data_IF_029408991811
#
_entry.id   IF_029408991811
#
_cell.length_a   1.000
_cell.length_b   1.000
_cell.length_c   1.000
_cell.angle_alpha   90.00
_cell.angle_beta   90.00
_cell.angle_gamma   90.00
#
_symmetry.space_group_name_H-M   'P 1'
#
loop_
_entity.id
_entity.type
_entity.pdbx_description
1 polymer ?
#
# COMPACT_ATOMS: atom_id res chain seq x y z
N UNK A 1 -22.47 11.54 49.80
CA UNK A 1 -21.94 11.22 50.90
C UNK A 1 -21.31 9.33 51.06
N UNK A 2 -20.02 9.34 50.67
CA UNK A 2 -19.39 8.65 50.49
C UNK A 2 -18.40 8.51 51.86
N UNK A 3 -18.81 6.87 52.22
CA UNK A 3 -17.89 6.71 53.73
C UNK A 3 -16.93 6.66 53.74
N UNK A 4 -16.41 5.72 52.26
CA UNK A 4 -15.09 4.92 51.95
C UNK A 4 -14.46 5.78 50.95
N UNK A 5 -14.94 6.29 50.49
CA UNK A 5 -14.40 7.62 49.11
C UNK A 5 -13.77 6.15 47.87
N UNK A 6 -14.46 5.25 48.08
CA UNK A 6 -14.73 4.66 46.65
C UNK A 6 -15.11 5.10 45.25
N UNK A 7 -16.07 5.99 45.60
CA UNK A 7 -16.95 6.85 44.28
C UNK A 7 -18.16 6.04 43.91
N UNK A 8 -18.55 5.41 44.73
CA UNK A 8 -19.77 4.87 44.97
C UNK A 8 -20.95 5.72 46.49
N UNK A 9 -21.83 6.71 46.32
CA UNK A 9 -22.39 6.93 47.20
C UNK A 9 -22.86 5.89 48.06
N UNK A 10 -23.26 6.01 49.85
CA UNK A 10 -23.63 5.15 50.42
C UNK A 10 -24.96 4.53 50.47
N UNK A 11 -25.44 5.23 49.75
CA UNK A 11 -26.86 5.10 49.57
C UNK A 11 -27.11 4.02 48.17
N UNK A 12 -26.54 4.36 47.44
CA UNK A 12 -26.63 3.21 46.20
C UNK A 12 -25.65 1.71 47.04
N UNK A 13 -24.71 2.00 47.86
CA UNK A 13 -24.22 0.90 48.46
C UNK A 13 -24.90 -0.33 49.26
N UNK A 14 -25.80 0.80 49.57
CA UNK A 14 -26.97 0.14 50.85
C UNK A 14 -27.88 -0.17 50.21
N UNK A 15 -28.36 -0.01 49.25
CA UNK A 15 -29.88 -0.06 48.40
C UNK A 15 -29.17 -1.71 47.60
N UNK A 16 -28.21 -1.73 46.96
CA UNK A 16 -27.79 -3.04 46.63
C UNK A 16 -26.85 -4.35 46.97
N UNK A 17 -26.62 -3.96 48.38
CA UNK A 17 -25.87 -4.87 49.05
C UNK A 17 -24.19 -4.81 49.37
N UNK A 18 -23.87 -3.66 49.10
CA UNK A 18 -22.22 -3.33 49.14
C UNK A 18 -22.13 -2.73 49.97
N UNK A 19 -20.45 -2.80 50.59
CA UNK A 19 -20.29 -2.07 51.98
C UNK A 19 -19.83 -0.94 52.33
N UNK A 20 -20.39 0.18 52.21
CA UNK A 20 -20.45 1.03 52.89
C UNK A 20 -18.77 1.92 53.83
N UNK A 21 -17.80 0.76 54.00
CA UNK A 21 -17.21 1.30 54.64
C UNK A 21 -16.07 0.76 54.61
N UNK A 22 -15.91 -0.08 53.63
CA UNK A 22 -14.85 -0.78 52.87
C UNK A 22 -14.74 -0.90 51.58
N UNK A 23 -13.97 0.15 50.28
CA UNK A 23 -13.84 0.18 49.04
C UNK A 23 -14.16 -1.70 48.53
N UNK A 24 -15.33 -2.09 48.22
CA UNK A 24 -15.24 -2.77 46.97
C UNK A 24 -16.05 -2.25 45.07
N UNK A 25 -15.42 -0.94 45.30
CA UNK A 25 -16.11 -0.80 43.55
C UNK A 25 -15.33 -1.27 42.52
N UNK A 26 -14.17 -2.32 43.27
CA UNK A 26 -13.72 -2.84 41.92
C UNK A 26 -13.56 -4.51 42.01
N UNK A 27 -14.77 -4.75 42.93
CA UNK A 27 -15.50 -6.02 43.28
C UNK A 27 -16.08 -6.14 42.23
N UNK A 28 -16.71 -7.34 42.19
CA UNK A 28 -17.75 -7.63 40.73
C UNK A 28 -18.82 -8.94 41.70
N UNK A 29 -19.79 -7.89 42.16
CA UNK A 29 -21.01 -8.59 43.05
C UNK A 29 -21.90 -9.86 42.42
N UNK A 30 -21.85 -10.09 41.00
CA UNK A 30 -23.02 -10.80 40.78
C UNK A 30 -22.00 -11.69 39.60
N UNK A 31 -20.54 -11.76 39.88
CA UNK A 31 -19.81 -12.20 38.95
C UNK A 31 -19.90 -12.44 37.58
N UNK A 32 -20.27 -11.17 36.83
CA UNK A 32 -20.57 -11.10 35.12
C UNK A 32 -19.34 -10.73 34.74
N UNK A 33 -18.45 -10.03 34.94
CA UNK A 33 -16.68 -9.46 34.71
C UNK A 33 -17.05 -8.07 34.76
N UNK A 34 -18.21 -7.25 35.09
CA UNK A 34 -18.44 -5.85 35.12
C UNK A 34 -18.29 -6.01 36.19
N UNK A 35 -16.82 -4.48 37.02
CA UNK A 35 -16.87 -4.06 38.22
C UNK A 35 -17.92 -3.05 38.95
N UNK A 36 -18.40 -3.29 40.29
CA UNK A 36 -19.36 -2.35 40.99
C UNK A 36 -19.73 -1.11 40.38
N UNK A 37 -18.08 -0.27 40.24
CA UNK A 37 -18.13 1.17 39.95
C UNK A 37 -18.62 1.53 38.57
N UNK A 38 -17.96 0.82 37.45
CA UNK A 38 -18.54 0.52 36.22
C UNK A 38 -20.03 0.17 35.98
N UNK A 39 -20.44 -0.62 36.45
CA UNK A 39 -22.02 -0.53 36.81
C UNK A 39 -22.78 0.49 37.21
N UNK A 40 -22.15 1.13 38.15
CA UNK A 40 -22.75 2.20 38.81
C UNK A 40 -22.82 3.01 37.81
N UNK A 41 -21.88 3.66 37.29
CA UNK A 41 -22.00 4.71 36.17
C UNK A 41 -22.46 4.64 34.55
N UNK A 42 -22.73 3.53 34.16
CA UNK A 42 -23.54 3.03 33.62
C UNK A 42 -24.85 2.76 34.04
N UNK A 43 -25.36 2.42 34.95
CA UNK A 43 -26.59 2.00 35.35
C UNK A 43 -26.73 0.91 35.18
N UNK A 44 -25.95 -0.49 35.38
CA UNK A 44 -26.46 -1.70 35.29
C UNK A 44 -26.77 -2.19 36.75
N UNK A 45 -27.21 -3.31 36.94
CA UNK A 45 -27.67 -3.78 37.62
C UNK A 45 -26.47 -4.94 38.34
N UNK A 46 -26.20 -4.85 39.80
CA UNK A 46 -25.15 -4.76 40.52
C UNK A 46 -25.54 -6.48 40.98
N UNK A 47 -27.24 -7.02 40.57
CA UNK A 47 -27.19 -8.35 41.54
C UNK A 47 -27.44 -9.23 40.42
N UNK A 48 -27.23 -9.13 38.69
CA UNK A 48 -27.78 -9.49 37.89
C UNK A 48 -26.86 -9.59 36.54
N UNK A 49 -26.43 -11.18 36.02
CA UNK A 49 -25.51 -10.92 35.09
C UNK A 49 -25.93 -10.44 33.49
N UNK A 50 -25.71 -9.01 34.03
CA UNK A 50 -26.38 -8.31 32.57
C UNK A 50 -25.01 -8.00 31.24
N UNK A 51 -23.78 -8.37 32.00
CA UNK A 51 -22.66 -8.17 31.01
C UNK A 51 -22.94 -8.32 29.45
N UNK A 52 -23.66 -9.63 29.28
CA UNK A 52 -23.89 -10.00 27.62
C UNK A 52 -25.35 -9.37 26.84
N UNK A 53 -26.21 -8.53 28.06
CA UNK A 53 -27.38 -8.01 27.22
C UNK A 53 -26.94 -6.79 26.31
N UNK A 54 -27.29 -5.62 25.95
CA UNK A 54 -27.49 -4.49 24.92
C UNK A 54 -28.44 -3.48 25.90
N UNK A 55 -28.20 -2.70 26.57
CA UNK A 55 -28.63 -1.96 27.53
C UNK A 55 -29.15 -0.63 26.50
N UNK A 56 -28.44 0.10 25.59
CA UNK A 56 -28.98 1.14 24.68
C UNK A 56 -29.93 0.59 23.82
N UNK A 57 -29.43 -0.61 23.28
CA UNK A 57 -30.01 -1.90 21.50
C UNK A 57 -29.27 -0.79 20.40
N UNK A 58 -27.72 -0.97 20.78
CA UNK A 58 -27.69 -0.28 19.92
C UNK A 58 -26.62 -1.68 18.62
N UNK A 59 -26.76 -2.81 19.60
CA UNK A 59 -25.81 -4.48 18.95
C UNK A 59 -24.79 -4.53 19.32
N UNK A 60 -24.13 -3.72 20.44
CA UNK A 60 -23.39 -4.24 21.03
C UNK A 60 -23.18 -4.45 22.56
N UNK A 61 -22.52 -5.60 23.19
CA UNK A 61 -22.73 -6.05 23.90
C UNK A 61 -22.54 -5.17 25.65
N UNK A 62 -22.56 -4.74 26.83
CA UNK A 62 -22.14 -4.23 27.53
C UNK A 62 -20.89 -4.60 28.55
N UNK A 63 -20.40 -5.76 28.38
CA UNK A 63 -19.59 -5.96 28.74
C UNK A 63 -18.06 -5.52 27.92
N UNK A 64 -18.36 -5.56 26.33
CA UNK A 64 -17.65 -5.20 25.55
C UNK A 64 -17.23 -4.12 25.38
N UNK A 65 -18.83 -3.26 25.45
CA UNK A 65 -18.81 -1.40 25.44
C UNK A 65 -17.55 -1.01 26.70
N UNK A 66 -17.89 -1.30 27.86
CA UNK A 66 -17.32 -0.83 28.82
C UNK A 66 -15.37 -1.32 28.84
N UNK A 67 -15.02 -2.70 28.54
CA UNK A 67 -14.15 -3.13 28.35
C UNK A 67 -13.04 -2.14 27.24
N UNK A 68 -13.76 -1.77 26.50
CA UNK A 68 -13.33 -1.25 24.58
C UNK A 68 -13.49 0.77 25.45
N UNK A 69 -14.01 0.58 26.70
CA UNK A 69 -13.78 1.94 26.78
C UNK A 69 -14.75 3.36 26.78
N UNK A 70 -15.98 2.30 25.56
CA UNK A 70 -17.53 3.31 25.23
C UNK A 70 -18.45 2.90 26.13
N UNK A 71 -19.58 3.82 26.24
CA UNK A 71 -20.49 4.17 26.92
C UNK A 71 -21.92 3.42 26.32
N UNK A 72 -21.89 1.62 27.34
CA UNK A 72 -23.22 1.00 27.27
C UNK A 72 -24.55 1.76 27.48
N UNK A 73 -24.45 2.84 27.96
CA UNK A 73 -25.91 3.52 28.36
C UNK A 73 -26.24 4.41 27.01
N UNK A 74 -25.43 5.16 26.05
CA UNK A 74 -25.64 5.53 25.33
C UNK A 74 -25.34 4.88 24.06
N UNK A 75 -26.05 4.96 22.94
CA UNK A 75 -25.90 4.33 21.35
C UNK A 75 -24.76 5.18 20.21
N UNK A 76 -23.61 4.51 20.65
CA UNK A 76 -22.66 5.17 20.32
C UNK A 76 -21.67 3.90 18.56
N UNK A 77 -22.52 2.96 18.89
CA UNK A 77 -22.21 1.81 17.32
C UNK A 77 -21.34 2.78 15.94
N UNK A 78 -22.19 3.58 15.70
CA UNK A 78 -22.09 4.56 14.77
C UNK A 78 -20.88 5.52 14.62
N UNK A 79 -20.20 5.65 16.08
CA UNK A 79 -19.38 6.46 15.99
C UNK A 79 -18.18 6.40 16.52
N UNK A 80 -16.67 6.98 15.88
CA UNK A 80 -15.42 6.62 15.43
C UNK A 80 -14.27 7.11 17.17
N UNK A 81 -14.65 6.53 17.90
CA UNK A 81 -14.05 6.73 19.14
C UNK A 81 -12.49 7.19 18.80
N UNK A 82 -11.73 6.19 18.18
CA UNK A 82 -9.97 6.39 17.89
C UNK A 82 -9.45 7.64 17.11
N UNK A 83 -10.85 7.65 15.76
CA UNK A 83 -10.55 8.27 14.64
C UNK A 83 -10.32 8.04 13.19
N UNK A 84 -9.91 6.32 13.35
CA UNK A 84 -9.63 5.73 12.23
C UNK A 84 -10.31 5.46 11.35
N UNK A 85 -11.55 5.98 11.38
CA UNK A 85 -12.69 5.86 9.93
C UNK A 85 -13.58 4.71 10.58
N UNK A 86 -13.71 3.83 11.34
CA UNK A 86 -14.25 2.27 11.53
C UNK A 86 -14.88 2.83 12.32
N UNK A 87 -16.25 2.54 12.78
CA UNK A 87 -17.48 2.60 13.56
C UNK A 87 -17.21 1.77 14.56
N UNK A 88 -17.74 1.80 15.76
CA UNK A 88 -17.34 0.79 16.88
C UNK A 88 -18.13 -0.33 16.89
N UNK A 89 -19.31 -0.55 16.20
CA UNK A 89 -20.16 -1.65 15.66
C UNK A 89 -19.50 -2.50 14.93
N UNK A 90 -18.91 -1.73 13.39
CA UNK A 90 -17.77 -2.50 12.84
C UNK A 90 -16.30 -3.19 13.84
N UNK A 91 -16.48 -2.33 14.42
CA UNK A 91 -15.03 -3.26 15.22
C UNK A 91 -15.33 -4.40 16.18
N UNK A 92 -16.64 -3.89 16.76
CA UNK A 92 -16.93 -5.01 17.61
C UNK A 92 -17.21 -6.41 16.78
N UNK A 93 -17.80 -6.39 15.41
CA UNK A 93 -18.05 -7.63 15.00
C UNK A 93 -16.78 -8.13 14.18
N UNK A 94 -15.81 -7.24 13.90
CA UNK A 94 -14.56 -7.97 13.36
C UNK A 94 -13.33 -7.94 14.25
N UNK A 95 -14.28 -7.98 15.57
CA UNK A 95 -13.07 -8.32 16.90
C UNK A 95 -11.70 -7.30 16.66
N UNK A 96 -11.76 -5.91 16.90
CA UNK A 96 -10.46 -5.09 16.83
C UNK A 96 -11.06 -4.03 17.82
N UNK A 97 -10.30 -2.72 18.02
CA UNK A 97 -9.58 -2.44 19.17
C UNK A 97 -10.27 -0.90 19.25
N UNK A 98 -11.88 -0.48 19.45
CA UNK A 98 -12.03 0.66 18.89
C UNK A 98 -11.40 1.74 19.78
N UNK A 99 -10.37 1.59 20.75
CA UNK A 99 -9.57 2.33 21.76
C UNK A 99 -8.31 3.03 20.57
N UNK A 100 -7.74 2.24 20.03
CA UNK A 100 -6.63 2.07 19.20
C UNK A 100 -6.81 2.06 17.68
N UNK A 101 -5.90 3.48 17.25
CA UNK A 101 -5.91 4.05 15.73
C UNK A 101 -5.49 2.88 15.01
N UNK A 102 -4.84 1.85 15.05
CA UNK A 102 -3.74 0.95 14.15
C UNK A 102 -4.69 -0.36 14.14
N UNK A 103 -5.44 -0.37 15.10
CA UNK A 103 -6.38 -1.39 15.32
C UNK A 103 -7.26 -1.69 14.05
N UNK A 104 -6.98 -1.85 12.97
CA UNK A 104 -7.99 -2.27 12.18
C UNK A 104 -8.68 -3.42 11.62
N UNK A 105 -9.67 -3.73 11.08
CA UNK A 105 -10.26 -4.80 10.34
C UNK A 105 -9.12 -4.88 9.36
N UNK A 106 -9.39 -6.52 9.11
CA UNK A 106 -7.48 -7.02 7.92
C UNK A 106 -8.24 -6.21 6.63
N UNK A 107 -7.21 -5.23 6.25
CA UNK A 107 -7.33 -4.88 4.86
C UNK A 107 -7.49 -5.02 3.70
N UNK A 108 -6.87 -6.53 3.24
CA UNK A 108 -7.34 -7.49 2.39
C UNK A 108 -9.05 -7.82 2.24
N UNK A 109 -9.86 -7.33 3.26
CA UNK A 109 -11.01 -8.00 3.25
C UNK A 109 -12.12 -6.42 3.05
N UNK A 110 -11.14 -5.43 2.82
CA UNK A 110 -12.16 -4.45 2.40
C UNK A 110 -11.47 -3.67 1.13
N UNK A 111 -9.89 -3.57 1.12
CA UNK A 111 -9.42 -3.34 -0.30
C UNK A 111 -8.19 -4.63 -0.53
N UNK A 112 -9.03 -5.30 -0.67
CA UNK A 112 -8.57 -6.65 -1.93
C UNK A 112 -6.91 -6.11 -2.98
N UNK A 113 -7.76 -5.34 -3.58
CA UNK A 113 -7.44 -4.80 -4.96
C UNK A 113 -6.26 -3.11 -4.75
N UNK A 114 -6.34 -2.81 -3.49
CA UNK A 114 -5.26 -1.81 -3.09
C UNK A 114 -4.02 -2.16 -2.89
N UNK A 115 -4.19 -3.74 -1.91
CA UNK A 115 -2.81 -3.94 -1.53
C UNK A 115 -1.95 -5.15 -3.11
N UNK A 116 -3.47 -6.06 -4.01
CA UNK A 116 -2.29 -5.77 -4.95
C UNK A 116 -1.95 -4.86 -6.04
N UNK A 117 -2.62 -3.63 -5.93
CA UNK A 117 -2.16 -2.76 -7.21
C UNK A 117 -1.13 -1.94 -6.68
N UNK A 118 -0.54 -2.49 -5.14
CA UNK A 118 1.05 -2.11 -5.33
C UNK A 118 1.47 -2.76 -5.69
N UNK A 119 1.54 -3.76 -5.71
CA UNK A 119 1.95 -5.47 -5.72
C UNK A 119 2.25 -5.41 -7.69
N UNK A 120 1.20 -5.31 -8.25
CA UNK A 120 1.29 -5.48 -9.43
C UNK A 120 2.07 -4.09 -10.25
N UNK A 121 1.54 -2.50 -9.49
CA UNK A 121 2.70 -1.21 -10.25
C UNK A 121 4.27 -1.86 -9.99
N UNK A 122 4.74 -2.41 -8.44
CA UNK A 122 6.71 -2.89 -8.35
C UNK A 122 6.31 -3.85 -9.62
N UNK A 123 6.17 -4.98 -9.92
CA UNK A 123 6.22 -6.07 -10.66
C UNK A 123 6.05 -5.12 -12.38
N UNK A 124 5.43 -4.75 -12.48
CA UNK A 124 5.01 -3.70 -14.27
C UNK A 124 6.29 -3.26 -13.89
N UNK A 125 6.83 -2.10 -12.95
CA UNK A 125 8.07 -1.22 -12.82
C UNK A 125 8.95 -2.08 -13.09
N UNK A 126 9.55 -3.60 -12.67
CA UNK A 126 10.69 -4.02 -13.20
C UNK A 126 10.76 -5.20 -14.26
N UNK A 127 9.61 -5.57 -14.63
CA UNK A 127 9.22 -5.69 -16.14
C UNK A 127 9.18 -4.95 -17.08
N UNK A 128 9.21 -4.07 -17.35
CA UNK A 128 9.49 -2.90 -18.19
C UNK A 128 10.86 -2.14 -18.26
N UNK A 129 11.79 -2.19 -16.85
CA UNK A 129 12.74 -2.52 -16.81
C UNK A 129 14.12 -3.22 -17.43
N UNK A 130 13.39 -4.40 -17.68
CA UNK A 130 14.24 -5.77 -17.85
C UNK A 130 13.73 -5.85 -19.47
N UNK A 131 12.91 -5.37 -19.92
CA UNK A 131 12.86 -5.62 -21.68
C UNK A 131 13.14 -4.48 -22.63
N UNK A 132 12.97 -3.31 -21.75
CA UNK A 132 13.87 -1.71 -21.99
C UNK A 132 15.81 -2.09 -22.40
N UNK A 133 15.91 -2.76 -20.90
CA UNK A 133 17.14 -3.21 -20.45
C UNK A 133 17.76 -3.63 -21.85
N UNK A 134 17.18 -5.26 -22.25
CA UNK A 134 17.51 -5.90 -22.93
C UNK A 134 17.32 -5.84 -24.48
N UNK A 135 16.23 -4.66 -24.66
CA UNK A 135 16.20 -4.20 -26.13
C UNK A 135 17.64 -3.46 -26.47
N UNK A 136 17.76 -2.11 -25.45
CA UNK A 136 18.72 -1.56 -25.45
C UNK A 136 20.17 -2.22 -25.82
N UNK A 137 20.33 -3.35 -25.07
CA UNK A 137 21.66 -3.97 -25.55
C UNK A 137 22.04 -5.16 -26.70
N UNK A 138 20.65 -4.82 -27.03
CA UNK A 138 20.27 -5.73 -28.14
C UNK A 138 20.77 -4.89 -29.75
N UNK A 139 19.91 -3.59 -29.43
CA UNK A 139 20.78 -2.20 -30.30
C UNK A 139 21.73 -2.23 -30.26
N UNK A 140 22.39 -1.61 -29.29
CA UNK A 140 23.60 -1.37 -28.84
C UNK A 140 24.49 -2.32 -29.61
N UNK A 141 24.43 -3.74 -29.38
CA UNK A 141 25.29 -4.58 -29.76
C UNK A 141 25.29 -4.78 -31.29
N UNK A 142 24.39 -4.66 -32.16
CA UNK A 142 24.13 -5.00 -33.20
C UNK A 142 24.61 -3.37 -33.96
N UNK A 143 24.46 -2.24 -33.57
CA UNK A 143 25.28 -0.85 -33.53
C UNK A 143 26.60 -1.36 -33.77
N UNK A 144 27.04 -1.33 -32.91
CA UNK A 144 29.00 -2.33 -32.58
C UNK A 144 29.16 -3.16 -33.27
N UNK A 145 28.45 -3.93 -34.18
CA UNK A 145 28.70 -4.68 -34.59
C UNK A 145 28.68 -4.36 -36.47
N UNK A 146 27.70 -3.75 -36.65
CA UNK A 146 27.47 -2.99 -38.12
C UNK A 146 28.82 -2.16 -38.31
N UNK A 147 29.08 -1.23 -37.15
CA UNK A 147 30.99 -0.19 -37.00
C UNK A 147 31.26 -1.47 -37.84
N UNK A 148 31.92 -2.47 -36.60
CA UNK A 148 33.18 -3.38 -36.95
C UNK A 148 33.00 -4.16 -38.01
N UNK A 149 31.92 -4.17 -38.95
CA UNK A 149 31.71 -4.95 -40.21
C UNK A 149 32.10 -3.74 -41.41
N UNK A 150 31.51 -2.85 -41.17
CA UNK A 150 32.25 -1.59 -42.06
C UNK A 150 33.50 -0.76 -41.86
N UNK A 151 33.69 -0.92 -40.88
CA UNK A 151 35.21 -0.10 -40.32
C UNK A 151 34.89 0.90 -40.06
N UNK A 152 33.75 1.72 -39.96
CA UNK A 152 33.64 2.94 -39.59
C UNK A 152 34.19 3.42 -38.76
N UNK A 153 34.12 5.20 -38.43
CA UNK A 153 34.27 5.54 -37.09
C UNK A 153 33.16 5.87 -36.37
N UNK A 154 32.00 5.62 -36.74
CA UNK A 154 30.67 6.22 -35.73
C UNK A 154 29.40 5.31 -36.32
N UNK A 155 28.42 5.13 -35.69
CA UNK A 155 27.30 4.21 -35.98
C UNK A 155 26.28 5.13 -37.14
N UNK A 156 26.77 6.79 -37.25
CA UNK A 156 25.55 7.56 -38.12
C UNK A 156 26.73 7.40 -39.81
N UNK A 157 27.91 7.23 -39.81
CA UNK A 157 28.54 7.09 -40.93
C UNK A 157 28.06 5.55 -41.16
N UNK A 158 28.49 4.47 -40.54
CA UNK A 158 27.97 3.07 -40.74
C UNK A 158 26.85 2.90 -41.18
N UNK A 159 25.33 3.79 -41.24
CA UNK A 159 24.21 3.16 -41.47
C UNK A 159 24.11 4.28 -42.95
N UNK A 160 24.85 5.32 -42.65
CA UNK A 160 25.23 5.77 -44.29
C UNK A 160 25.65 4.99 -45.27
N UNK A 161 26.45 4.27 -44.75
CA UNK A 161 27.36 3.63 -45.99
C UNK A 161 26.67 2.58 -46.43
N UNK A 162 25.66 1.79 -45.21
CA UNK A 162 24.91 0.43 -45.77
C UNK A 162 23.85 1.28 -46.65
N UNK A 163 23.53 2.63 -46.68
CA UNK A 163 21.86 3.07 -47.21
C UNK A 163 22.63 3.04 -48.65
N UNK A 164 23.95 3.23 -48.71
CA UNK A 164 24.54 4.01 -50.05
C UNK A 164 25.49 2.78 -50.83
N UNK A 165 24.90 1.81 -50.18
CA UNK A 165 26.00 0.24 -50.64
C UNK A 165 27.10 -0.03 -50.57
N UNK A 166 27.86 1.14 -49.80
CA UNK A 166 29.25 1.13 -49.32
C UNK A 166 29.53 -0.46 -48.34
N UNK A 167 30.03 -0.94 -48.63
CA UNK A 167 31.07 -1.80 -48.48
C UNK A 167 32.20 -2.30 -47.36
N UNK A 168 33.04 -1.23 -47.10
CA UNK A 168 34.21 -0.84 -46.93
C UNK A 168 34.52 0.78 -46.41
N UNK A 169 35.06 1.44 -45.23
CA UNK A 169 35.49 2.65 -44.71
C UNK A 169 35.95 3.49 -45.84
N UNK A 170 37.32 2.31 -46.43
CA UNK A 170 38.39 2.90 -47.52
C UNK A 170 37.59 3.14 -48.88
N UNK A 171 36.94 2.41 -49.32
CA UNK A 171 36.35 2.85 -50.57
C UNK A 171 35.44 4.05 -50.45
N UNK A 172 34.68 3.66 -48.98
CA UNK A 172 33.83 5.36 -49.02
C UNK A 172 34.74 6.34 -48.75
N UNK A 173 35.72 6.34 -48.08
CA UNK A 173 36.62 7.67 -48.08
C UNK A 173 37.11 7.88 -49.31
N UNK A 174 37.15 6.98 -50.48
CA UNK A 174 37.86 7.51 -51.40
C UNK A 174 36.62 7.91 -52.30
N UNK A 175 35.63 7.90 -52.71
CA UNK A 175 34.10 8.10 -52.95
C UNK A 175 34.10 9.61 -52.50
N UNK A 176 34.50 9.57 -51.09
CA UNK A 176 34.02 11.30 -50.60
C UNK A 176 35.20 12.03 -51.04
N UNK A 177 36.11 11.62 -51.13
CA UNK A 177 37.06 12.99 -51.26
C UNK A 177 36.24 13.07 -53.42
N UNK A 178 35.70 12.55 -53.87
CA UNK A 178 35.51 12.98 -55.24
C UNK A 178 34.13 13.31 -55.37
N UNK A 179 33.82 13.52 -54.18
CA UNK A 179 32.24 14.25 -53.81
C UNK A 179 30.91 13.73 -53.96
N UNK A 180 31.31 12.02 -53.81
CA UNK A 180 30.32 10.89 -54.63
C UNK A 180 29.58 10.62 -53.29
N UNK A 181 28.79 10.27 -53.29
CA UNK A 181 27.58 10.14 -52.31
C UNK A 181 27.01 8.22 -52.11
N UNK A 182 26.80 7.38 -53.96
CA UNK A 182 26.46 6.65 -53.85
C UNK A 182 27.55 5.52 -54.27
N UNK A 183 27.67 4.43 -54.13
CA UNK A 183 28.77 3.36 -54.50
C UNK A 183 28.41 3.12 -56.18
N UNK A 184 26.94 3.57 -56.70
CA UNK A 184 26.84 2.86 -58.33
C UNK A 184 27.42 3.90 -59.17
N UNK A 185 27.37 6.01 -58.29
CA UNK A 185 28.64 6.46 -58.99
C UNK A 185 29.50 6.86 -58.87
N UNK A 186 30.39 5.96 -57.86
CA UNK A 186 31.82 5.94 -57.96
C UNK A 186 32.01 4.97 -58.88
N UNK A 187 31.40 3.62 -58.41
CA UNK A 187 31.75 2.62 -59.72
C UNK A 187 31.75 3.32 -61.34
N UNK A 188 30.66 3.91 -61.17
CA UNK A 188 30.37 4.58 -63.02
C UNK A 188 31.83 5.84 -62.97
N UNK A 189 31.78 6.50 -62.07
CA UNK A 189 33.04 7.66 -62.43
C UNK A 189 34.41 7.16 -62.30
N UNK A 190 34.58 5.58 -61.82
CA UNK A 190 36.33 4.52 -61.82
C UNK A 190 35.80 4.00 -63.23
N UNK A 191 35.23 3.80 -63.77
CA UNK A 191 35.32 2.80 -65.03
C UNK A 191 35.04 4.35 -66.23
N UNK A 192 34.87 5.84 -66.28
CA UNK A 192 35.03 6.76 -67.20
C UNK A 192 36.47 6.84 -67.12
N UNK A 193 36.90 6.89 -65.91
CA UNK A 193 38.35 8.01 -65.47
C UNK A 193 39.80 6.30 -66.60
N UNK A 194 38.70 5.12 -66.50
CA UNK A 194 39.58 4.18 -67.03
C UNK A 194 39.62 4.09 -68.47
N UNK A 195 38.25 4.32 -69.14
CA UNK A 195 38.42 4.62 -70.52
C UNK A 195 38.87 6.32 -71.01
N UNK A 196 39.19 6.76 -70.46
CA UNK A 196 40.22 7.96 -70.92
C UNK A 196 41.38 8.28 -70.79
N UNK A 197 42.04 6.86 -69.73
CA UNK A 197 43.37 6.99 -69.86
C UNK A 197 43.78 5.80 -71.12
N UNK A 198 43.12 5.79 -71.96
CA UNK A 198 43.17 4.39 -73.17
C UNK A 198 43.55 5.24 -74.49
#
# INVERSE_FOLDING_TARGET
>A
MDTDNDGMPDWFELENGLNITRNDSYEDLDNDGIANIDEFEVGLNMSLDDSYEDLDNDGMPNLWEIKSGLDASFNDAGYDKDGDWIANYIEFRENTDPSNFWSVPIFYKEFPYICLSLLHLSIMGTFIAIVSSGTLTLILNNRKNLIKQLGAPDYTTARFMLKNGFKDFETFEKAQKLSISSLEEYEFTLELMELEKK
#
